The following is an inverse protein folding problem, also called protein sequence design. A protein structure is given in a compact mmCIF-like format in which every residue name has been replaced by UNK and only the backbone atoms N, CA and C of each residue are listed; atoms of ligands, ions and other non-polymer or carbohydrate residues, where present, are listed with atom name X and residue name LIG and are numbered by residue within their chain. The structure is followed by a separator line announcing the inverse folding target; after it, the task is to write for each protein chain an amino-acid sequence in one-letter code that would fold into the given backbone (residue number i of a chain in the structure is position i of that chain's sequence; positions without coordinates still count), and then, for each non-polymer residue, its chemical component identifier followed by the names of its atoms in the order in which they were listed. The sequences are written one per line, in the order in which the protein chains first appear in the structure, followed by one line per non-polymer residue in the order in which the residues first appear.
data_IF_935409087482
#
_entry.id   IF_935409087482
#
_cell.length_a   1.000
_cell.length_b   1.000
_cell.length_c   1.000
_cell.angle_alpha   90.00
_cell.angle_beta   90.00
_cell.angle_gamma   90.00
#
_symmetry.space_group_name_H-M   'P 1'
#
loop_
_entity.id
_entity.type
_entity.pdbx_description
1 polymer ?
#
# COMPACT_ATOMS: atom_id res chain seq x y z
N UNK A 1 -9.93 26.91 -13.92
CA UNK A 1 -9.12 26.94 -12.91
C UNK A 1 -7.47 27.28 -13.58
N UNK A 2 -6.68 28.33 -12.98
CA UNK A 2 -5.29 28.37 -13.24
C UNK A 2 -4.39 27.30 -13.27
N UNK A 3 -5.15 26.44 -12.16
CA UNK A 3 -4.34 25.56 -12.11
C UNK A 3 -4.35 24.11 -13.07
N UNK A 4 -5.41 24.45 -13.86
CA UNK A 4 -6.01 23.83 -15.09
C UNK A 4 -4.79 23.09 -16.02
N UNK A 5 -4.59 24.14 -16.30
CA UNK A 5 -3.38 24.26 -17.32
C UNK A 5 -2.05 23.68 -17.24
N UNK A 6 -1.64 23.17 -15.91
CA UNK A 6 -0.46 22.51 -15.32
C UNK A 6 -0.75 21.34 -14.82
N UNK A 7 -1.80 21.10 -14.62
CA UNK A 7 -2.21 19.38 -14.41
C UNK A 7 -2.54 19.24 -15.77
N UNK A 8 -3.22 19.38 -16.85
CA UNK A 8 -3.19 18.91 -18.17
C UNK A 8 -2.03 18.73 -18.72
N UNK A 9 -0.68 19.23 -18.51
CA UNK A 9 0.51 19.47 -19.06
C UNK A 9 1.15 18.51 -18.53
N UNK A 10 0.67 17.91 -17.13
CA UNK A 10 1.66 16.75 -16.22
C UNK A 10 0.95 15.51 -16.31
N UNK A 11 -0.67 15.47 -17.07
CA UNK A 11 -0.74 14.50 -18.08
C UNK A 11 -0.20 13.85 -19.30
N UNK A 12 -0.59 14.82 -20.02
CA UNK A 12 0.11 14.99 -20.77
C UNK A 12 1.51 14.50 -21.18
N UNK A 13 2.32 15.16 -20.50
CA UNK A 13 4.04 14.55 -20.07
C UNK A 13 4.34 13.40 -19.55
N UNK A 14 3.13 12.60 -18.83
CA UNK A 14 3.33 11.65 -17.97
C UNK A 14 4.37 11.71 -16.96
N UNK A 15 3.97 13.22 -16.58
CA UNK A 15 4.61 13.42 -15.42
C UNK A 15 4.18 12.92 -13.85
N UNK A 16 5.17 12.88 -12.85
CA UNK A 16 4.58 11.85 -11.50
C UNK A 16 3.64 13.36 -10.39
N UNK A 17 4.72 14.22 -10.42
CA UNK A 17 4.60 15.41 -9.68
C UNK A 17 4.90 16.59 -10.47
N UNK A 18 3.78 17.28 -9.35
CA UNK A 18 3.86 19.12 -9.98
C UNK A 18 4.53 19.79 -8.56
N UNK A 19 5.16 21.08 -8.65
CA UNK A 19 5.48 21.10 -7.65
C UNK A 19 5.36 22.90 -7.95
N UNK A 20 4.69 23.54 -7.20
CA UNK A 20 4.51 25.08 -7.30
C UNK A 20 4.88 25.87 -6.38
N UNK A 21 5.82 27.18 -6.18
CA UNK A 21 6.88 27.31 -5.34
C UNK A 21 6.72 29.16 -5.44
N UNK A 22 6.60 29.90 -4.82
CA UNK A 22 7.12 31.39 -5.28
C UNK A 22 8.58 31.65 -5.88
N UNK A 23 8.44 32.39 -6.58
CA UNK A 23 10.12 32.39 -7.39
C UNK A 23 10.61 31.84 -8.03
N UNK A 24 9.90 30.58 -8.36
CA UNK A 24 10.33 29.63 -9.08
C UNK A 24 9.19 29.48 -10.44
N UNK A 25 9.39 28.81 -11.60
CA UNK A 25 8.87 28.33 -12.62
C UNK A 25 7.79 27.27 -12.21
N UNK A 26 6.45 26.90 -12.43
CA UNK A 26 6.39 25.78 -12.25
C UNK A 26 7.18 24.21 -12.74
N UNK A 27 7.33 23.44 -11.80
CA UNK A 27 8.05 22.08 -12.42
C UNK A 27 7.60 21.07 -11.69
N UNK A 28 7.48 20.21 -12.65
CA UNK A 28 7.05 18.83 -12.99
C UNK A 28 8.66 17.81 -12.30
N UNK A 29 8.28 16.55 -12.35
CA UNK A 29 8.88 15.78 -12.09
C UNK A 29 8.85 14.51 -13.16
N UNK A 30 9.42 14.81 -14.04
CA UNK A 30 8.88 13.45 -15.19
C UNK A 30 10.51 12.56 -15.19
N UNK A 31 10.25 10.99 -15.29
CA UNK A 31 11.65 10.55 -14.81
C UNK A 31 12.29 10.72 -13.92
N UNK A 32 11.64 10.67 -12.61
CA UNK A 32 12.86 11.05 -11.60
C UNK A 32 13.54 12.66 -11.52
N UNK A 33 13.45 13.53 -12.79
CA UNK A 33 14.28 14.56 -13.26
C UNK A 33 13.33 15.66 -12.50
N UNK A 34 13.75 16.76 -12.32
CA UNK A 34 12.47 18.20 -12.30
C UNK A 34 13.35 18.91 -13.26
N UNK A 35 11.56 18.98 -14.12
CA UNK A 35 11.17 19.64 -15.40
C UNK A 35 10.85 20.99 -15.37
N UNK A 36 11.10 22.02 -15.58
CA UNK A 36 10.43 23.72 -15.71
C UNK A 36 9.03 23.66 -16.25
N UNK A 37 8.06 23.88 -16.24
CA UNK A 37 6.75 24.20 -17.23
C UNK A 37 6.90 25.60 -17.31
N UNK A 38 7.66 26.11 -19.03
CA UNK A 38 8.11 27.54 -19.09
C UNK A 38 8.90 28.15 -18.13
N UNK A 39 9.34 29.34 -18.92
CA UNK A 39 10.50 29.95 -18.17
C UNK A 39 9.74 31.21 -16.81
N UNK A 40 9.09 31.43 -16.67
CA UNK A 40 8.12 32.52 -15.56
C UNK A 40 8.06 31.94 -14.19
N UNK A 41 8.75 32.80 -13.38
CA UNK A 41 8.83 32.14 -12.21
C UNK A 41 7.19 32.78 -11.95
N UNK A 42 6.47 32.19 -10.46
CA UNK A 42 5.31 32.22 -9.84
C UNK A 42 5.35 33.05 -9.01
N UNK A 43 4.35 34.02 -8.84
CA UNK A 43 4.25 34.83 -7.51
C UNK A 43 3.30 34.67 -6.56
N UNK A 44 4.01 34.72 -5.22
CA UNK A 44 2.87 34.60 -4.30
C UNK A 44 1.42 34.16 -4.51
N UNK A 45 0.44 35.56 -4.99
CA UNK A 45 -0.20 35.73 -5.33
C UNK A 45 -1.39 34.60 -6.42
N UNK A 46 -0.43 34.07 -6.88
CA UNK A 46 -0.66 33.21 -7.91
C UNK A 46 -0.61 31.72 -7.41
N UNK A 47 0.06 31.40 -6.75
CA UNK A 47 -0.02 30.25 -5.97
C UNK A 47 -1.08 30.41 -4.83
N UNK A 48 -1.37 31.21 -4.00
CA UNK A 48 -2.41 31.47 -3.23
C UNK A 48 -4.08 30.84 -4.04
N UNK A 49 -4.02 31.91 -5.25
CA UNK A 49 -5.51 31.63 -5.52
C UNK A 49 -5.54 30.41 -6.35
N UNK A 50 -4.59 29.65 -7.07
CA UNK A 50 -4.18 27.79 -7.52
C UNK A 50 -4.65 27.57 -5.99
N UNK A 51 -3.88 27.55 -4.84
CA UNK A 51 -4.85 26.75 -3.31
C UNK A 51 -5.80 26.42 -3.11
N UNK A 52 -6.70 27.80 -3.47
CA UNK A 52 -7.91 28.71 -3.31
C UNK A 52 -8.97 27.85 -3.98
N UNK A 53 -8.13 27.60 -5.16
CA UNK A 53 -8.88 26.84 -6.45
C UNK A 53 -9.48 25.06 -6.21
N UNK A 54 -8.07 24.11 -5.03
CA UNK A 54 -8.53 23.04 -5.07
C UNK A 54 -8.99 22.93 -3.95
N UNK A 55 -9.15 23.79 -2.36
CA UNK A 55 -9.42 23.78 -0.86
C UNK A 55 -10.88 24.58 -1.14
N UNK A 56 -11.84 23.43 -0.68
CA UNK A 56 -13.28 24.19 0.62
C UNK A 56 -12.72 25.39 0.65
N UNK A 57 -13.42 25.98 1.05
CA UNK A 57 -13.34 26.31 1.95
C UNK A 57 -13.06 26.56 3.39
N UNK A 58 -13.66 25.25 4.19
CA UNK A 58 -13.48 24.25 5.45
C UNK A 58 -11.99 24.45 5.53
N UNK A 59 -11.86 24.05 4.50
CA UNK A 59 -9.84 23.28 4.42
C UNK A 59 -8.95 24.67 4.15
N UNK A 60 -9.61 25.66 3.35
CA UNK A 60 -8.15 26.58 3.32
C UNK A 60 -8.31 27.55 4.75
N UNK A 61 -9.02 27.58 5.30
CA UNK A 61 -9.34 28.09 7.19
C UNK A 61 -8.34 26.84 7.94
N UNK A 62 -8.47 25.45 7.84
CA UNK A 62 -7.46 24.98 8.65
C UNK A 62 -6.23 24.79 8.27
N UNK A 63 -5.70 24.83 6.51
CA UNK A 63 -4.55 25.38 6.38
C UNK A 63 -4.29 26.67 6.72
N UNK A 64 -5.01 28.02 7.05
CA UNK A 64 -4.11 29.06 7.39
C UNK A 64 -3.92 29.15 8.75
N UNK A 65 -4.92 28.00 9.47
CA UNK A 65 -3.99 28.03 10.99
C UNK A 65 -3.16 26.99 11.07
N UNK A 66 -2.89 26.09 10.61
CA UNK A 66 -1.96 24.99 10.74
C UNK A 66 -0.64 24.94 10.06
N UNK A 67 -0.61 25.95 8.51
CA UNK A 67 0.16 26.13 7.75
C UNK A 67 1.12 24.78 6.75
N UNK A 68 -0.07 23.81 7.07
CA UNK A 68 0.59 22.59 6.20
C UNK A 68 -1.18 21.95 6.31
N UNK A 69 -0.74 21.33 5.20
CA UNK A 69 -2.40 20.12 5.24
C UNK A 69 -2.23 19.54 3.47
N UNK A 70 -2.20 17.70 3.74
CA UNK A 70 -2.75 16.72 3.17
C UNK A 70 -3.93 16.61 3.01
N UNK A 71 -4.22 16.68 1.25
CA UNK A 71 -5.60 16.34 0.84
C UNK A 71 -5.75 15.75 -0.19
N UNK A 72 -6.30 15.00 -1.06
CA UNK A 72 -6.97 14.42 -2.55
C UNK A 72 -8.09 15.35 -2.86
N UNK A 73 -7.84 15.51 -4.45
CA UNK A 73 -8.12 16.13 -5.59
C UNK A 73 -8.59 15.68 -6.16
N UNK A 74 -9.81 15.52 -6.60
CA UNK A 74 -10.30 15.09 -8.02
C UNK A 74 -10.79 15.91 -9.06
N UNK A 75 -9.67 15.83 -10.30
CA UNK A 75 -9.64 17.22 -10.92
C UNK A 75 -10.92 16.60 -12.16
N UNK A 76 -12.03 16.97 -12.13
CA UNK A 76 -12.85 16.64 -13.61
C UNK A 76 -12.79 15.21 -13.75
N UNK A 77 -12.86 14.64 -13.09
CA UNK A 77 -12.85 13.06 -13.48
C UNK A 77 -11.95 12.39 -14.13
N UNK A 78 -10.69 13.61 -14.09
CA UNK A 78 -10.34 12.72 -15.80
C UNK A 78 -8.76 12.34 -14.72
N UNK A 79 -8.21 13.13 -13.59
CA UNK A 79 -7.20 12.43 -12.78
C UNK A 79 -7.34 12.57 -11.20
N UNK A 80 -6.77 12.00 -10.35
CA UNK A 80 -6.83 12.51 -9.13
C UNK A 80 -5.36 12.26 -8.42
N UNK A 81 -5.00 13.48 -7.58
CA UNK A 81 -3.86 14.34 -7.17
C UNK A 81 -4.22 14.13 -5.90
N UNK A 82 -2.68 13.60 -5.18
CA UNK A 82 -2.49 14.10 -3.49
C UNK A 82 -2.19 15.19 -3.43
N UNK A 83 -2.15 16.05 -3.07
CA UNK A 83 -1.86 17.41 -2.26
C UNK A 83 -1.46 17.94 -1.40
N UNK A 84 -0.24 18.39 -1.11
CA UNK A 84 0.21 18.92 0.08
C UNK A 84 0.22 20.50 -0.14
N UNK A 85 -0.64 21.07 0.77
CA UNK A 85 -0.36 22.69 0.49
C UNK A 85 0.19 23.06 2.16
N UNK A 86 1.83 23.44 1.72
CA UNK A 86 2.59 24.41 2.73
C UNK A 86 2.57 25.88 3.15
N UNK A 87 3.09 25.88 3.89
CA UNK A 87 3.52 27.59 4.30
C UNK A 87 5.24 27.99 4.24
N UNK A 88 5.66 28.10 2.74
CA UNK A 88 7.36 28.95 3.67
C UNK A 88 7.61 30.04 2.95
N UNK A 89 8.28 31.06 3.94
CA UNK A 89 8.88 31.98 3.94
C UNK A 89 7.63 33.26 3.54
N UNK A 90 6.48 32.80 4.39
CA UNK A 90 5.57 33.87 4.15
C UNK A 90 4.60 33.19 3.12
N UNK A 91 5.00 32.64 2.17
CA UNK A 91 4.03 32.36 0.77
C UNK A 91 3.82 31.06 0.94
N UNK A 92 2.36 30.56 -0.21
CA UNK A 92 2.00 29.12 -0.22
C UNK A 92 3.04 28.26 -0.99
N UNK A 93 3.09 27.41 -0.69
CA UNK A 93 3.32 26.20 -1.92
C UNK A 93 2.66 25.09 -1.91
N UNK A 94 2.63 24.39 -3.25
CA UNK A 94 2.13 22.89 -3.19
C UNK A 94 2.40 22.24 -3.68
N UNK A 95 2.79 20.93 -3.31
CA UNK A 95 3.06 19.69 -4.25
C UNK A 95 1.68 19.13 -4.36
N UNK A 96 2.21 18.64 -5.42
CA UNK A 96 0.72 17.85 -5.95
C UNK A 96 1.37 16.46 -6.76
N UNK A 97 1.05 15.30 -6.25
CA UNK A 97 1.42 14.22 -7.14
C UNK A 97 0.25 13.23 -7.61
N UNK A 98 0.21 13.27 -9.15
CA UNK A 98 -0.81 12.26 -9.69
C UNK A 98 -1.06 10.64 -9.17
N UNK A 99 -2.38 10.50 -8.56
CA UNK A 99 -2.33 8.92 -8.35
C UNK A 99 -3.10 8.27 -10.04
N UNK A 100 -2.20 7.17 -10.02
CA UNK A 100 -2.59 6.71 -10.99
C UNK A 100 -3.76 5.91 -11.36
N UNK A 101 -4.60 6.23 -12.86
CA UNK A 101 -5.65 5.08 -12.82
C UNK A 101 -5.63 4.24 -13.57
N UNK A 102 -4.41 3.66 -13.69
CA UNK A 102 -3.80 2.29 -14.26
C UNK A 102 -3.16 1.45 -13.36
N UNK A 103 -3.88 0.42 -12.76
CA UNK A 103 -3.42 -0.26 -11.39
C UNK A 103 -2.78 -1.76 -12.33
N UNK A 104 -1.22 -1.90 -12.13
CA UNK A 104 -0.40 -2.85 -12.93
C UNK A 104 -1.05 -3.77 -12.22
N UNK A 105 -1.48 -4.74 -13.35
CA UNK A 105 -1.44 -6.55 -13.28
C UNK A 105 -0.12 -7.47 -11.94
N UNK A 106 -0.36 -8.52 -11.77
CA UNK A 106 0.05 -9.42 -11.28
C UNK A 106 1.33 -10.08 -12.07
N UNK A 107 1.33 -10.04 -13.63
CA UNK A 107 2.35 -9.94 -14.43
C UNK A 107 3.31 -8.91 -14.40
N UNK A 108 3.23 -7.75 -14.50
CA UNK A 108 3.90 -6.80 -14.32
C UNK A 108 4.52 -6.58 -13.08
N UNK A 109 4.21 -6.92 -12.06
CA UNK A 109 4.69 -6.63 -10.80
C UNK A 109 5.75 -8.17 -10.05
N UNK A 110 5.41 -9.06 -10.91
CA UNK A 110 5.80 -10.19 -11.04
C UNK A 110 5.61 -10.96 -9.22
N UNK A 111 4.17 -10.79 -8.94
CA UNK A 111 3.58 -11.59 -8.04
C UNK A 111 3.17 -13.29 -7.94
N UNK A 112 4.04 -14.04 -7.03
CA UNK A 112 3.73 -15.25 -7.47
C UNK A 112 2.18 -16.25 -7.19
N UNK A 113 2.40 -17.09 -8.10
CA UNK A 113 0.91 -17.50 -8.83
C UNK A 113 -0.31 -17.52 -7.39
N UNK A 114 0.51 -18.03 -6.05
CA UNK A 114 -0.14 -18.25 -4.62
C UNK A 114 -0.65 -17.34 -4.05
N UNK A 115 -0.19 -16.29 -4.36
CA UNK A 115 -0.37 -14.89 -4.15
C UNK A 115 -2.14 -14.23 -5.03
N UNK A 116 -1.95 -14.71 -6.55
CA UNK A 116 -3.17 -15.00 -7.23
C UNK A 116 -4.41 -15.58 -6.39
N UNK A 117 -4.23 -16.97 -5.70
CA UNK A 117 -4.86 -17.57 -5.66
C UNK A 117 -5.63 -17.18 -4.47
N UNK A 118 -5.75 -16.59 -3.23
CA UNK A 118 -5.71 -15.79 -2.19
C UNK A 118 -7.26 -15.08 -2.19
N UNK A 119 -6.88 -14.41 -3.65
CA UNK A 119 -8.04 -13.10 -4.54
C UNK A 119 -9.55 -13.96 -4.67
N UNK A 120 -9.41 -15.43 -4.53
CA UNK A 120 -10.93 -16.13 -4.66
C UNK A 120 -11.49 -16.83 -3.37
N UNK A 121 -10.56 -16.14 -2.60
CA UNK A 121 -10.75 -16.93 -0.91
C UNK A 121 -12.40 -16.01 -0.74
N UNK A 122 -13.24 -16.39 -0.02
CA UNK A 122 -14.32 -16.12 0.41
C UNK A 122 -14.30 -15.06 1.70
N UNK A 123 -13.24 -15.74 2.84
CA UNK A 123 -13.02 -14.88 4.29
C UNK A 123 -11.33 -14.98 4.60
N UNK A 124 -11.10 -14.35 5.31
CA UNK A 124 -9.93 -14.50 5.90
C UNK A 124 -9.45 -13.66 6.51
N UNK A 125 -7.96 -13.04 6.85
CA UNK A 125 -7.01 -11.82 6.53
C UNK A 125 -6.04 -12.14 5.76
N UNK A 126 -5.58 -11.39 5.06
CA UNK A 126 -4.29 -11.71 3.86
C UNK A 126 -3.73 -10.25 4.64
N UNK A 127 -2.03 -10.26 4.70
CA UNK A 127 -1.20 -9.37 5.08
C UNK A 127 -0.03 -9.44 4.48
N UNK A 128 -0.42 -7.89 3.97
CA UNK A 128 0.94 -7.28 2.97
C UNK A 128 2.18 -6.69 3.67
N UNK A 129 2.74 -6.82 3.89
CA UNK A 129 4.01 -6.10 4.65
C UNK A 129 5.41 -6.04 4.25
N UNK A 130 5.96 -4.92 4.61
CA UNK A 130 7.43 -4.51 4.18
C UNK A 130 7.47 -3.15 4.10
N UNK A 131 8.74 -2.49 4.33
CA UNK A 131 9.39 -1.03 4.41
C UNK A 131 8.59 -0.25 3.54
N UNK A 132 8.72 1.16 4.23
CA UNK A 132 7.86 2.33 2.89
C UNK A 132 8.25 2.14 1.54
N UNK A 133 7.63 2.07 0.48
CA UNK A 133 8.27 1.92 -0.75
C UNK A 133 8.43 0.44 -1.44
N UNK A 134 8.13 -0.41 -0.88
CA UNK A 134 8.21 -2.28 -1.28
C UNK A 134 7.20 -1.97 -2.20
N UNK A 135 6.19 -1.50 -2.86
CA UNK A 135 5.17 -2.11 -3.32
C UNK A 135 3.99 -2.31 -3.08
N UNK A 136 3.49 -2.26 -1.52
CA UNK A 136 2.62 -3.18 -0.64
C UNK A 136 1.28 -2.66 -1.88
N UNK A 137 1.08 -1.33 -2.06
CA UNK A 137 0.16 -0.49 -2.20
C UNK A 137 -0.69 -1.23 -3.67
N UNK A 138 1.03 -1.46 -4.56
CA UNK A 138 0.66 -1.51 -6.02
C UNK A 138 0.06 -3.27 -6.20
N UNK A 139 0.47 -3.92 -4.82
CA UNK A 139 0.39 -5.36 -4.93
C UNK A 139 -1.23 -5.81 -4.68
N UNK A 140 -1.11 -4.88 -3.42
CA UNK A 140 -2.54 -4.94 -3.06
C UNK A 140 -3.69 -4.35 -3.90
N UNK A 141 -3.57 -2.76 -4.47
CA UNK A 141 -4.08 -2.69 -5.60
C UNK A 141 -4.23 -3.99 -6.81
N UNK A 142 -3.45 -4.59 -7.21
CA UNK A 142 -3.43 -5.85 -8.23
C UNK A 142 -4.61 -7.01 -7.63
N UNK A 143 -4.60 -7.27 -6.25
CA UNK A 143 -5.59 -8.33 -5.76
C UNK A 143 -6.97 -7.87 -5.77
N UNK A 144 -6.93 -6.35 -5.51
CA UNK A 144 -8.19 -5.40 -5.76
C UNK A 144 -8.97 -5.42 -6.65
N UNK A 145 -8.45 -5.29 -7.75
CA UNK A 145 -8.41 -4.87 -9.10
C UNK A 145 -9.09 -6.29 -9.58
N UNK A 146 -8.63 -7.82 -8.89
CA UNK A 146 -8.72 -8.83 -9.88
C UNK A 146 -9.67 -9.38 -9.19
N UNK A 147 -9.99 -9.85 -7.84
CA UNK A 147 -11.60 -9.43 -6.98
C UNK A 147 -12.55 -9.19 -8.21
N UNK A 148 -12.36 -7.39 -8.24
CA UNK A 148 -13.32 -6.40 -8.77
C UNK A 148 -13.63 -7.13 -10.39
N UNK A 149 -12.49 -7.36 -10.90
CA UNK A 149 -12.79 -8.17 -12.44
C UNK A 149 -13.45 -9.58 -12.31
N UNK A 150 -13.51 -10.12 -11.59
CA UNK A 150 -13.68 -11.34 -11.40
C UNK A 150 -14.61 -12.47 -10.52
N UNK A 151 -15.08 -11.01 -9.49
CA UNK A 151 -16.12 -11.47 -8.44
C UNK A 151 -17.48 -10.82 -8.44
N UNK A 152 -18.84 -11.39 -8.37
CA UNK A 152 -19.68 -10.36 -8.58
C UNK A 152 -19.90 -10.24 -6.74
N UNK A 153 -19.12 -9.40 -5.89
CA UNK A 153 -19.29 -8.89 -4.53
C UNK A 153 -19.02 -7.24 -4.34
N UNK A 154 -19.37 -6.73 -2.98
CA UNK A 154 -19.30 -5.46 -2.63
C UNK A 154 -17.74 -5.41 -2.13
N UNK A 155 -16.85 -4.64 -2.49
CA UNK A 155 -15.69 -4.46 -1.70
C UNK A 155 -15.47 -2.96 -1.46
N UNK A 156 -15.33 -2.70 -0.13
CA UNK A 156 -14.87 -1.43 0.47
C UNK A 156 -13.24 -0.96 0.74
N UNK A 157 -13.18 0.25 0.73
CA UNK A 157 -11.89 0.41 0.89
C UNK A 157 -11.05 1.25 1.86
N UNK A 158 -10.73 1.40 2.91
CA UNK A 158 -10.30 2.66 3.40
C UNK A 158 -9.02 3.00 3.42
N UNK A 159 -8.40 3.88 3.63
CA UNK A 159 -6.82 4.76 2.98
C UNK A 159 -6.62 5.54 3.47
N UNK A 160 -5.46 6.14 3.66
CA UNK A 160 -4.82 7.42 3.95
C UNK A 160 -3.36 7.76 3.66
N UNK A 161 -3.64 8.35 2.08
CA UNK A 161 -4.67 8.27 1.34
C UNK A 161 -5.13 7.17 0.13
N UNK A 162 -6.31 7.29 -0.36
CA UNK A 162 -6.46 6.42 -1.72
C UNK A 162 -5.40 6.58 -2.58
N UNK A 163 -4.48 5.60 -2.89
CA UNK A 163 -3.51 5.58 -3.86
C UNK A 163 -3.50 4.92 -4.93
N UNK A 164 -4.82 4.19 -5.15
CA UNK A 164 -4.95 3.83 -6.66
C UNK A 164 -6.56 3.88 -6.81
N UNK A 165 -7.11 4.34 -7.91
CA UNK A 165 -8.78 4.42 -8.32
C UNK A 165 -9.56 3.13 -8.83
N UNK A 166 -10.33 2.79 -8.36
CA UNK A 166 -10.89 1.42 -8.82
C UNK A 166 -12.51 1.87 -9.58
N UNK A 167 -12.36 0.96 -10.85
CA UNK A 167 -14.11 1.16 -11.81
C UNK A 167 -14.77 0.10 -10.82
N UNK A 168 -15.98 0.04 -11.21
CA UNK A 168 -16.91 -0.88 -11.06
C UNK A 168 -16.68 -1.74 -11.86
N UNK A 169 -16.62 -2.69 -11.80
CA UNK A 169 -16.67 -4.01 -12.99
C UNK A 169 -18.05 -4.77 -12.58
N UNK A 170 -17.37 -6.37 -11.94
CA UNK A 170 -18.12 -7.56 -11.66
C UNK A 170 -18.78 -7.08 -10.69
N UNK A 171 -17.63 -6.58 -9.85
CA UNK A 171 -17.74 -5.71 -8.39
C UNK A 171 -18.35 -4.30 -8.34
N UNK A 172 -19.17 -4.30 -6.76
CA UNK A 172 -19.20 -2.63 -6.78
C UNK A 172 -17.73 -2.36 -5.98
N UNK A 173 -17.42 -1.03 -5.87
CA UNK A 173 -16.33 -0.99 -4.84
C UNK A 173 -16.20 0.44 -4.17
N UNK A 174 -16.72 0.41 -3.17
CA UNK A 174 -16.35 2.10 -2.85
C UNK A 174 -15.06 2.06 -2.00
N UNK A 175 -14.80 3.35 -1.89
CA UNK A 175 -13.20 3.98 -1.41
C UNK A 175 -13.46 5.00 -0.39
N UNK A 176 -12.77 4.99 0.79
CA UNK A 176 -13.13 5.81 1.67
C UNK A 176 -11.84 6.03 2.05
N UNK A 177 -11.63 7.74 1.88
CA UNK A 177 -10.33 8.16 2.72
C UNK A 177 -10.57 8.37 3.90
N UNK A 178 -9.80 8.29 4.87
CA UNK A 178 -9.50 8.99 6.38
C UNK A 178 -9.24 10.38 5.86
N UNK A 179 -9.95 11.34 6.84
CA UNK A 179 -9.87 12.64 7.10
C UNK A 179 -10.70 13.14 6.08
N UNK A 180 -11.36 12.65 4.88
CA UNK A 180 -11.92 12.95 4.04
C UNK A 180 -13.43 12.59 4.49
N UNK A 181 -13.72 10.94 4.23
CA UNK A 181 -14.65 10.32 4.38
C UNK A 181 -15.44 9.80 5.43
N UNK A 182 -14.14 9.35 6.11
CA UNK A 182 -14.30 8.73 7.41
C UNK A 182 -13.01 9.71 8.50
N UNK A 183 -13.53 9.54 9.40
CA UNK A 183 -12.70 10.33 11.15
C UNK A 183 -11.71 9.23 10.83
N UNK A 184 -11.41 8.00 10.79
CA UNK A 184 -10.64 7.06 11.33
C UNK A 184 -10.86 5.52 10.83
N UNK A 185 -9.60 5.21 11.05
CA UNK A 185 -9.70 3.63 10.00
C UNK A 185 -10.91 2.79 11.06
N UNK A 186 -10.82 2.82 12.28
CA UNK A 186 -10.93 1.68 13.12
C UNK A 186 -12.56 2.32 13.21
N UNK A 187 -13.04 3.94 13.09
CA UNK A 187 -14.38 4.35 13.04
C UNK A 187 -15.10 3.77 11.70
N UNK A 188 -14.70 3.74 10.59
CA UNK A 188 -14.86 2.99 9.20
C UNK A 188 -14.82 1.70 9.01
N UNK A 189 -14.03 1.07 9.87
CA UNK A 189 -14.19 -0.09 10.04
C UNK A 189 -15.53 -0.96 10.79
N UNK A 190 -15.53 0.00 12.03
CA UNK A 190 -16.67 -0.57 12.68
C UNK A 190 -17.90 -0.39 11.92
N UNK A 191 -18.30 1.06 10.57
CA UNK A 191 -19.09 1.63 9.94
C UNK A 191 -19.36 0.06 9.04
N UNK A 192 -18.08 -0.05 8.53
CA UNK A 192 -18.54 -0.95 7.55
C UNK A 192 -18.86 -2.14 7.77
N UNK A 193 -18.79 -2.46 8.78
CA UNK A 193 -20.14 -4.38 9.49
C UNK A 193 -21.46 -3.94 8.79
N UNK A 194 -21.47 -2.80 8.85
CA UNK A 194 -23.42 -2.53 8.60
C UNK A 194 -23.52 -1.76 6.97
N UNK A 195 -22.83 -2.02 5.92
CA UNK A 195 -22.88 -1.50 4.75
C UNK A 195 -22.15 -2.75 3.83
N UNK A 196 -22.61 -3.41 4.37
CA UNK A 196 -22.64 -5.39 3.66
C UNK A 196 -21.57 -5.74 2.69
N UNK A 197 -20.21 -5.37 3.21
CA UNK A 197 -19.26 -5.98 2.59
C UNK A 197 -18.63 -7.45 2.43
N UNK A 198 -18.79 -7.67 1.04
CA UNK A 198 -17.84 -8.92 1.02
C UNK A 198 -16.30 -9.10 1.19
N UNK A 199 -15.26 -7.70 0.59
CA UNK A 199 -14.22 -7.58 0.88
C UNK A 199 -13.83 -6.43 1.42
N UNK A 200 -12.77 -6.17 2.39
CA UNK A 200 -12.09 -5.05 2.76
C UNK A 200 -11.12 -4.85 2.49
N UNK A 201 -10.56 -3.70 2.15
CA UNK A 201 -9.27 -2.78 1.98
C UNK A 201 -9.05 -2.43 3.06
N UNK A 202 -7.79 -2.62 4.23
CA UNK A 202 -7.37 -1.88 4.97
C UNK A 202 -5.59 -0.95 5.04
N UNK A 203 -5.67 0.53 4.32
CA UNK A 203 -4.88 0.83 4.01
C UNK A 203 -3.71 0.51 4.78
N UNK A 204 -3.53 0.56 6.08
CA UNK A 204 -2.77 0.42 6.80
C UNK A 204 -3.38 -0.26 8.77
N UNK A 205 -2.93 -0.89 9.11
CA UNK A 205 -2.99 -1.10 10.81
C UNK A 205 -2.36 -0.62 11.19
N UNK A 206 -1.95 0.37 12.23
CA UNK A 206 -1.07 0.83 12.89
C UNK A 206 -1.05 0.67 14.80
N UNK A 207 -2.61 0.73 15.28
CA UNK A 207 -3.13 0.71 16.43
C UNK A 207 -3.98 -0.57 16.61
N UNK A 208 -3.84 -0.64 18.38
CA UNK A 208 -4.95 -1.66 18.64
C UNK A 208 -6.76 -1.85 18.16
N UNK A 209 -7.07 -0.88 18.14
CA UNK A 209 -8.50 -0.60 17.47
C UNK A 209 -8.84 -1.16 15.88
N UNK A 210 -7.99 -0.79 15.28
CA UNK A 210 -7.76 -0.95 13.88
C UNK A 210 -7.11 -2.68 13.66
N UNK A 211 -6.85 -2.98 14.36
CA UNK A 211 -6.19 -4.74 14.07
C UNK A 211 -7.52 -5.25 14.98
N UNK A 212 -7.78 -5.12 16.09
CA UNK A 212 -8.93 -5.58 16.47
C UNK A 212 -10.24 -6.08 15.71
N UNK A 213 -10.53 -4.59 15.12
CA UNK A 213 -11.44 -4.75 13.91
C UNK A 213 -11.25 -5.62 12.77
N UNK A 214 -10.20 -5.42 12.27
CA UNK A 214 -9.86 -6.50 11.11
C UNK A 214 -9.71 -7.73 11.67
N UNK A 215 -9.37 -8.39 12.78
CA UNK A 215 -9.66 -9.76 12.62
C UNK A 215 -11.17 -10.37 12.91
N UNK A 216 -11.97 -9.84 13.74
CA UNK A 216 -13.32 -9.49 13.87
C UNK A 216 -13.67 -10.11 12.68
N UNK A 217 -13.37 -8.81 11.85
CA UNK A 217 -14.36 -8.91 10.81
C UNK A 217 -13.61 -10.09 9.70
N UNK A 218 -12.32 -10.71 9.66
CA UNK A 218 -12.22 -11.96 9.14
C UNK A 218 -12.78 -12.93 9.82
N UNK A 219 -12.78 -12.64 11.13
CA UNK A 219 -13.34 -13.69 12.20
C UNK A 219 -14.99 -13.78 12.18
N UNK A 220 -15.54 -13.00 11.17
CA UNK A 220 -17.69 -12.82 11.00
C UNK A 220 -17.25 -13.68 9.58
N UNK A 221 -16.72 -13.73 8.64
CA UNK A 221 -16.70 -14.68 7.52
C UNK A 221 -16.47 -13.21 6.28
N UNK A 222 -15.87 -12.03 6.09
CA UNK A 222 -15.37 -11.30 5.00
C UNK A 222 -13.73 -11.69 4.77
N UNK A 223 -13.65 -11.43 3.70
CA UNK A 223 -12.25 -11.38 3.07
C UNK A 223 -11.47 -9.89 3.45
N UNK A 224 -10.61 -9.54 4.44
CA UNK A 224 -9.74 -8.64 4.74
C UNK A 224 -8.35 -8.49 4.37
N UNK A 225 -7.76 -7.62 3.25
CA UNK A 225 -6.58 -7.39 2.81
C UNK A 225 -6.27 -6.12 3.67
N UNK A 226 -5.33 -6.36 4.15
CA UNK A 226 -4.19 -4.77 4.78
C UNK A 226 -2.74 -5.00 4.86
N UNK A 227 -2.36 -3.55 5.79
CA UNK A 227 -0.84 -3.54 5.38
C UNK A 227 -0.23 -3.70 7.02
N UNK A 228 1.04 -4.22 7.28
CA UNK A 228 2.06 -3.48 8.12
C UNK A 228 2.64 -3.39 8.05
N UNK A 229 3.64 -2.45 8.74
CA UNK A 229 5.05 -2.35 8.45
C UNK A 229 6.25 -3.07 9.67
N UNK A 230 6.52 -4.58 8.90
CA UNK A 230 7.39 -5.20 9.54
C UNK A 230 8.57 -6.15 8.50
N UNK A 231 9.32 -6.25 8.90
CA UNK A 231 10.76 -6.91 7.63
C UNK A 231 10.54 -8.13 7.84
N UNK A 232 9.80 -9.06 8.29
CA UNK A 232 8.94 -10.62 7.42
C UNK A 232 8.30 -10.73 8.25
N UNK A 233 7.92 -12.26 7.01
CA UNK A 233 6.30 -12.57 7.23
C UNK A 233 5.89 -12.90 8.87
N UNK A 234 7.24 -13.60 9.72
CA UNK A 234 7.12 -13.93 11.01
C UNK A 234 6.53 -12.32 12.28
N UNK A 235 7.55 -11.55 11.85
CA UNK A 235 7.11 -10.23 12.67
C UNK A 235 6.32 -9.83 12.50
N UNK A 236 5.29 -9.86 10.99
CA UNK A 236 3.95 -9.60 11.12
C UNK A 236 3.57 -10.54 12.23
N UNK A 237 3.11 -11.73 12.20
CA UNK A 237 2.12 -12.44 13.40
C UNK A 237 2.64 -11.82 15.07
N UNK A 238 3.49 -11.93 15.03
CA UNK A 238 3.91 -10.78 16.61
C UNK A 238 3.50 -9.51 16.46
N UNK A 239 3.74 -8.65 15.41
CA UNK A 239 3.21 -7.28 15.73
C UNK A 239 1.88 -7.40 15.58
N UNK A 240 0.71 -8.53 15.22
CA UNK A 240 -0.27 -8.19 15.44
C UNK A 240 -0.84 -8.56 17.08
N UNK A 241 -0.40 -9.39 17.37
CA UNK A 241 -0.50 -10.13 19.06
C UNK A 241 0.01 -9.05 19.96
N UNK A 242 1.34 -7.89 19.64
CA UNK A 242 2.28 -7.85 20.86
C UNK A 242 1.43 -6.30 21.17
N UNK A 243 0.27 -5.85 20.15
CA UNK A 243 -0.49 -4.20 20.35
C UNK A 243 -1.47 -4.41 21.37
N UNK A 244 -2.10 -5.90 21.56
CA UNK A 244 -2.93 -6.25 22.65
C UNK A 244 -2.36 -6.19 24.31
N UNK A 245 -3.00 -5.93 25.52
CA UNK A 245 -2.83 -6.38 26.59
C UNK A 245 -1.93 -7.72 26.88
N UNK A 246 -1.62 -8.34 27.70
CA UNK A 246 -0.82 -9.19 28.09
C UNK A 246 -1.76 -9.90 28.25
N UNK A 247 -3.25 -10.00 28.97
CA UNK A 247 -3.87 -10.80 29.23
C UNK A 247 -4.80 -11.45 28.17
N UNK A 248 -4.72 -10.39 27.14
CA UNK A 248 -5.57 -10.78 25.62
C UNK A 248 -5.01 -11.10 25.16
N UNK A 249 -4.01 -11.80 25.15
CA UNK A 249 -2.49 -11.90 23.63
C UNK A 249 -2.93 -13.42 23.43
N UNK A 250 -3.51 -14.12 24.50
CA UNK A 250 -3.51 -15.92 23.57
C UNK A 250 -4.85 -15.37 23.43
N UNK A 251 -5.93 -15.07 23.69
CA UNK A 251 -6.85 -15.08 22.81
C UNK A 251 -6.95 -14.40 20.78
N UNK A 252 -6.20 -13.54 21.35
CA UNK A 252 -5.83 -12.58 19.96
C UNK A 252 -5.00 -13.74 18.88
N UNK A 253 -3.67 -15.01 19.47
CA UNK A 253 -3.09 -15.74 19.04
C UNK A 253 -4.06 -16.89 18.68
N UNK A 254 -4.93 -17.26 19.02
CA UNK A 254 -6.37 -17.92 18.89
C UNK A 254 -7.06 -17.46 17.66
N UNK A 255 -7.48 -16.30 17.51
CA UNK A 255 -8.53 -15.84 16.68
C UNK A 255 -7.82 -15.65 15.28
N UNK A 256 -6.08 -15.00 15.65
CA UNK A 256 -5.56 -15.03 14.47
C UNK A 256 -5.40 -16.02 13.85
N UNK A 257 -5.10 -17.09 14.65
CA UNK A 257 -4.49 -18.52 13.91
C UNK A 257 -5.73 -19.25 13.22
N UNK A 258 -7.11 -18.78 13.26
CA UNK A 258 -8.06 -19.40 12.60
C UNK A 258 -8.79 -17.98 11.58
N UNK A 259 -8.59 -17.23 11.52
CA UNK A 259 -8.28 -16.61 10.41
C UNK A 259 -7.53 -15.93 9.67
N UNK A 260 -6.11 -15.88 10.26
CA UNK A 260 -5.24 -15.16 8.39
C UNK A 260 -5.45 -16.26 7.83
N UNK A 261 -4.59 -16.20 6.17
CA UNK A 261 -4.76 -16.52 5.19
C UNK A 261 -3.86 -16.82 4.90
N UNK A 262 -2.64 -15.65 4.60
CA UNK A 262 -1.73 -15.10 4.14
C UNK A 262 -0.84 -14.18 5.17
N UNK A 263 0.57 -14.17 4.72
CA UNK A 263 1.50 -13.19 5.16
C UNK A 263 2.27 -13.07 4.04
N UNK A 264 1.96 -11.57 3.26
CA UNK A 264 2.99 -11.67 2.25
C UNK A 264 4.10 -10.27 2.13
N UNK A 265 5.63 -10.44 2.48
CA UNK A 265 6.40 -9.90 3.19
C UNK A 265 7.02 -9.63 1.53
N UNK A 266 7.11 -7.88 1.21
CA UNK A 266 7.75 -7.77 0.33
C UNK A 266 9.02 -6.71 -0.04
N UNK A 267 9.74 -6.67 -1.00
CA UNK A 267 11.44 -5.55 -1.11
C UNK A 267 11.02 -5.78 -2.83
N UNK A 268 11.38 -3.94 -3.18
CA UNK A 268 11.77 -4.02 -4.10
C UNK A 268 13.43 -3.41 -4.68
N UNK A 269 14.10 -4.03 -5.18
CA UNK A 269 14.90 -3.96 -5.92
C UNK A 269 15.36 -3.46 -7.11
N UNK A 270 16.63 -2.78 -7.07
CA UNK A 270 17.15 -1.86 -8.96
C UNK A 270 17.11 -3.08 -9.53
N UNK A 271 16.36 -2.87 -11.17
CA UNK A 271 17.13 -4.11 -11.91
C UNK A 271 18.78 -3.86 -12.60
N UNK A 272 18.87 -4.92 -12.77
CA UNK A 272 20.44 -4.90 -12.84
C UNK A 272 20.35 -4.93 -14.77
N UNK A 273 19.01 -5.30 -15.71
CA UNK A 273 18.76 -5.29 -17.08
C UNK A 273 18.01 -4.04 -17.44
N UNK A 274 17.94 -2.64 -16.21
CA UNK A 274 17.66 -1.76 -17.44
C UNK A 274 16.55 -0.61 -16.07
N UNK A 275 16.42 0.22 -16.27
CA UNK A 275 15.87 1.22 -15.72
C UNK A 275 14.75 0.43 -14.65
N UNK A 276 14.17 0.68 -13.47
CA UNK A 276 13.02 0.40 -12.59
C UNK A 276 13.77 -0.74 -11.45
N UNK A 277 12.28 -1.26 -11.17
CA UNK A 277 12.36 -2.03 -9.83
C UNK A 277 11.82 -3.58 -10.13
N UNK A 278 12.37 -4.73 -8.99
CA UNK A 278 11.55 -5.96 -9.56
C UNK A 278 11.49 -5.82 -7.88
N UNK A 279 10.10 -6.29 -7.86
CA UNK A 279 9.88 -7.14 -6.60
C UNK A 279 10.65 -8.91 -5.77
N UNK A 280 10.61 -9.02 -4.87
CA UNK A 280 10.70 -9.97 -4.13
C UNK A 280 9.87 -9.84 -2.56
N UNK A 281 9.26 -11.45 -2.68
CA UNK A 281 8.24 -11.69 -2.21
C UNK A 281 8.89 -12.83 -1.15
N UNK A 282 8.09 -13.03 0.46
CA UNK A 282 8.17 -13.66 1.22
C UNK A 282 6.63 -14.60 1.44
N UNK A 283 6.56 -15.58 1.40
CA UNK A 283 4.97 -15.77 1.82
C UNK A 283 4.92 -16.89 2.36
N UNK A 284 3.76 -16.71 3.48
CA UNK A 284 3.63 -17.58 4.65
C UNK A 284 2.25 -18.07 4.16
N UNK A 285 1.89 -19.20 4.18
CA UNK A 285 0.48 -19.60 4.26
C UNK A 285 -0.21 -20.42 5.12
N UNK A 286 -1.04 -19.93 5.83
CA UNK A 286 -1.96 -20.36 6.99
C UNK A 286 -2.27 -21.91 7.09
N UNK A 287 -0.89 -22.20 6.81
CA UNK A 287 -0.88 -24.07 7.29
C UNK A 287 -1.72 -24.58 8.53
N UNK A 288 -2.28 -26.04 8.58
CA UNK A 288 -2.33 -26.26 10.37
C UNK A 288 -1.14 -26.34 10.92
N UNK A 289 0.19 -26.80 10.78
CA UNK A 289 1.48 -26.37 11.33
C UNK A 289 1.76 -24.80 11.73
N UNK A 290 1.80 -24.08 10.91
CA UNK A 290 1.11 -22.22 10.90
C UNK A 290 0.63 -22.18 12.04
N UNK A 291 -1.08 -22.45 12.03
CA UNK A 291 -1.97 -22.27 13.34
C UNK A 291 -1.54 -22.78 14.53
N UNK A 292 -1.02 -24.16 14.26
CA UNK A 292 -0.42 -24.21 16.37
C UNK A 292 1.02 -23.57 16.36
N UNK A 293 1.73 -23.31 15.50
CA UNK A 293 2.78 -22.61 16.09
C UNK A 293 2.42 -21.08 16.55
N UNK A 294 1.29 -20.40 16.04
CA UNK A 294 0.94 -19.02 16.06
C UNK A 294 0.08 -19.41 17.64
N UNK A 295 -0.77 -19.90 17.76
CA UNK A 295 -1.65 -20.72 19.10
C UNK A 295 -1.06 -20.62 20.28
N UNK A 296 0.05 -21.56 19.98
CA UNK A 296 1.18 -21.70 21.22
C UNK A 296 2.30 -20.75 21.52
N UNK A 297 2.29 -19.53 20.56
CA UNK A 297 3.22 -18.50 20.89
C UNK A 297 4.51 -18.91 20.54
N UNK A 298 4.74 -19.98 19.42
CA UNK A 298 5.92 -20.27 18.96
C UNK A 298 6.28 -20.10 17.51
N UNK A 299 6.46 -18.37 17.54
CA UNK A 299 6.36 -17.64 16.04
C UNK A 299 7.80 -17.93 15.19
N UNK A 300 9.08 -17.53 16.35
CA UNK A 300 10.32 -18.12 15.98
C UNK A 300 10.34 -19.06 15.04
N UNK A 301 9.68 -20.44 14.71
CA UNK A 301 9.66 -21.51 14.23
C UNK A 301 8.68 -21.74 13.33
N UNK A 302 7.90 -20.68 12.84
CA UNK A 302 7.32 -20.21 11.31
C UNK A 302 8.34 -20.03 10.02
N UNK A 303 9.43 -19.45 10.21
CA UNK A 303 10.34 -19.74 9.52
C UNK A 303 11.14 -20.90 8.93
N UNK A 304 11.12 -22.44 9.75
CA UNK A 304 11.07 -23.74 9.76
C UNK A 304 10.03 -24.46 8.64
N UNK A 305 8.80 -23.68 9.03
CA UNK A 305 7.83 -24.28 8.04
C UNK A 305 7.74 -23.51 6.56
N UNK A 306 8.11 -21.96 6.94
CA UNK A 306 8.49 -21.52 5.73
C UNK A 306 9.49 -22.17 4.55
N UNK A 307 10.49 -22.47 4.88
CA UNK A 307 11.88 -23.62 4.72
C UNK A 307 11.29 -24.92 4.15
N UNK A 308 10.51 -25.40 4.51
CA UNK A 308 10.33 -26.99 4.21
C UNK A 308 9.05 -26.92 3.26
N UNK A 309 8.09 -26.11 3.06
CA UNK A 309 6.52 -25.59 2.80
C UNK A 309 6.60 -25.11 0.71
N UNK A 310 7.85 -25.33 0.43
CA UNK A 310 7.98 -24.79 -1.08
C UNK A 310 6.91 -25.33 -1.67
N UNK A 311 6.51 -26.50 -1.50
CA UNK A 311 5.37 -27.37 -2.15
C UNK A 311 4.18 -26.66 -2.03
N UNK A 312 3.82 -26.09 -1.07
CA UNK A 312 2.78 -25.92 -1.00
C UNK A 312 2.44 -23.91 -1.24
N UNK A 313 3.60 -23.42 -1.77
CA UNK A 313 3.46 -22.20 -2.37
C UNK A 313 3.96 -20.95 -1.51
N UNK A 314 4.47 -21.59 -0.28
CA UNK A 314 5.62 -20.96 0.67
C UNK A 314 7.00 -20.47 0.18
N UNK A 315 7.17 -19.50 0.41
CA UNK A 315 8.68 -18.71 -0.04
C UNK A 315 9.40 -17.85 1.05
N UNK A 316 10.51 -17.92 1.16
CA UNK A 316 11.46 -17.46 1.74
C UNK A 316 12.15 -16.20 1.31
N UNK A 317 12.27 -14.91 1.60
CA UNK A 317 13.09 -13.69 0.62
C UNK A 317 14.31 -14.63 0.27
N UNK A 318 14.88 -15.24 0.88
CA UNK A 318 16.55 -15.59 0.28
C UNK A 318 16.25 -16.47 -1.23
N UNK A 319 15.32 -17.19 -1.35
CA UNK A 319 14.75 -18.17 -2.03
C UNK A 319 14.25 -17.62 -3.48
N UNK A 320 13.39 -16.30 -2.91
CA UNK A 320 12.95 -15.05 -3.85
C UNK A 320 13.92 -14.33 -4.64
N UNK A 321 15.17 -13.82 -3.95
CA UNK A 321 16.21 -13.47 -4.51
C UNK A 321 16.93 -14.37 -5.01
N UNK A 322 17.19 -15.37 -4.95
CA UNK A 322 18.49 -16.21 -5.44
C UNK A 322 17.58 -16.71 -7.03
N UNK A 323 15.93 -16.57 -6.88
CA UNK A 323 15.34 -17.18 -8.06
C UNK A 323 15.53 -15.27 -9.57
N UNK A 324 15.66 -14.42 -8.79
CA UNK A 324 16.13 -13.07 -9.26
C UNK A 324 17.24 -12.75 -9.51
N UNK A 325 18.04 -13.12 -9.20
CA UNK A 325 19.32 -13.19 -9.05
C UNK A 325 19.93 -14.52 -10.89
N UNK A 326 19.48 -15.29 -10.63
CA UNK A 326 19.63 -16.78 -11.19
C UNK A 326 18.98 -16.05 -12.97
N UNK A 327 17.69 -15.56 -12.80
CA UNK A 327 17.16 -14.89 -13.92
C UNK A 327 18.13 -13.87 -14.34
N UNK A 328 19.24 -12.89 -13.85
CA UNK A 328 19.85 -11.66 -14.59
C UNK A 328 19.07 -10.71 -14.22
N UNK A 329 18.24 -10.91 -13.19
CA UNK A 329 17.10 -9.21 -13.06
C UNK A 329 17.95 -8.49 -11.96
N UNK A 330 18.69 -8.99 -10.81
CA UNK A 330 19.02 -8.39 -9.62
C UNK A 330 20.84 -9.02 -9.75
N UNK A 331 21.64 -7.97 -9.24
CA UNK A 331 23.23 -8.16 -8.84
C UNK A 331 23.01 -8.84 -7.31
N UNK A 332 23.59 -9.74 -7.12
CA UNK A 332 23.97 -10.24 -5.87
C UNK A 332 23.94 -9.11 -5.29
N UNK A 333 25.56 -8.13 -5.26
CA UNK A 333 25.44 -7.28 -4.42
C UNK A 333 24.16 -6.35 -3.43
N UNK A 334 23.57 -6.08 -4.55
CA UNK A 334 21.95 -5.59 -3.98
C UNK A 334 21.18 -6.75 -3.08
N UNK A 335 21.36 -7.68 -4.05
CA UNK A 335 20.17 -8.88 -2.90
C UNK A 335 20.68 -9.23 -1.88
N UNK A 336 21.86 -9.24 -1.39
CA UNK A 336 22.31 -9.78 -0.50
C UNK A 336 22.62 -8.94 0.80
N UNK A 337 22.80 -6.92 0.43
CA UNK A 337 22.27 -6.26 1.12
C UNK A 337 20.58 -6.32 1.41
N UNK A 338 20.01 -6.78 0.93
CA UNK A 338 18.36 -7.07 1.32
C UNK A 338 17.71 -8.40 2.29
N UNK A 339 19.14 -9.35 1.79
CA UNK A 339 18.74 -10.62 2.53
C UNK A 339 18.85 -10.78 4.13
N UNK A 340 17.77 -11.37 4.49
CA UNK A 340 18.01 -11.43 6.40
C UNK A 340 18.81 -12.46 6.83
N UNK A 341 19.39 -13.64 5.54
CA UNK A 341 20.32 -14.49 5.83
C UNK A 341 21.23 -15.00 4.81
N UNK A 342 22.21 -14.18 4.66
CA UNK A 342 23.10 -13.84 3.37
C UNK A 342 23.73 -15.12 3.46
N UNK A 343 24.08 -15.75 4.39
CA UNK A 343 24.57 -17.09 3.82
C UNK A 343 23.94 -18.04 2.79
N UNK A 344 22.27 -18.15 3.38
CA UNK A 344 21.32 -19.08 2.66
C UNK A 344 21.07 -18.35 1.62
N UNK A 345 21.08 -17.55 1.07
CA UNK A 345 21.10 -16.42 0.15
C UNK A 345 22.92 -17.13 -0.65
N UNK A 346 23.64 -16.77 -0.51
CA UNK A 346 25.02 -16.98 -1.53
C UNK A 346 24.51 -18.84 -1.70
N UNK A 347 24.42 -19.62 -1.05
CA UNK A 347 24.28 -21.48 -0.86
C UNK A 347 22.86 -21.94 -2.43
N UNK A 348 21.87 -20.34 -2.36
CA UNK A 348 20.42 -20.70 -3.17
C UNK A 348 21.12 -20.04 -4.21
N UNK A 349 22.00 -18.93 -4.61
CA UNK A 349 22.37 -18.51 -6.08
C UNK A 349 23.17 -18.87 -6.40
N UNK A 350 24.54 -20.13 -5.61
CA UNK A 350 25.71 -20.30 -6.41
C UNK A 350 24.68 -22.05 -7.59
#
# INVERSE_FOLDING_TARGET
MIIDAYLQILLEQSASDLILTAGAPPTMRKDGALVPIGPDPLRPDQIEQMAQEVLSPERWASFQSRGDLDFSFNWKGHARFRINAFKQRGSVGLALRLIPYQIPNFDQLGVPTVVRGLTRLGQGLILVTGPTGSGKSSTLAAMVNDIVATRPCHVITIEDPIEYVYRHQRSIVEQREVGADVASFADALRAALRQTPDVLLVGEMRDLETISAAITIAETGHLVLATLHTNDTTQAVDRMVDVFPGDQQQQVRVQLSNTLAAVIYQQLLPRRDGPGRVAAFEVLLNTLAVQNLIKEGKTRQLRNVLETSAKDGMNTMERSLSELIRAGLVDFGAAAARAQHPEELRRLAA
#
